data_IF_555012763198
#
_entry.id   IF_555012763198
#
_cell.length_a   1.000
_cell.length_b   1.000
_cell.length_c   1.000
_cell.angle_alpha   90.00
_cell.angle_beta   90.00
_cell.angle_gamma   90.00
#
_symmetry.space_group_name_H-M   'P 1'
#
loop_
_entity.id
_entity.type
_entity.pdbx_description
1 polymer ?
#
# COMPACT_ATOMS: atom_id res chain seq x y z
N UNK A 1 -3.37 15.78 -39.06
CA UNK A 1 -3.99 14.85 -38.06
C UNK A 1 -2.85 15.32 -36.96
N UNK A 2 -2.92 16.20 -35.90
CA UNK A 2 -1.23 16.25 -34.76
C UNK A 2 -1.76 15.20 -33.83
N UNK A 3 -0.94 14.56 -33.85
CA UNK A 3 -0.70 13.22 -32.80
C UNK A 3 -0.59 14.30 -31.08
N UNK A 4 -1.36 14.54 -30.73
CA UNK A 4 -0.59 15.32 -29.44
C UNK A 4 0.18 14.24 -28.48
N UNK A 5 1.05 14.39 -28.37
CA UNK A 5 2.07 13.51 -27.67
C UNK A 5 1.99 13.62 -26.09
N UNK A 6 1.01 12.77 -25.49
CA UNK A 6 0.50 12.62 -24.10
C UNK A 6 1.13 11.97 -23.12
N UNK A 7 2.46 11.90 -23.56
CA UNK A 7 3.50 11.55 -22.30
C UNK A 7 4.10 12.56 -21.53
N UNK A 8 3.82 11.90 -20.05
CA UNK A 8 4.14 13.29 -19.22
C UNK A 8 5.72 13.41 -19.16
N UNK A 9 5.86 15.04 -19.51
CA UNK A 9 6.88 15.60 -19.18
C UNK A 9 7.99 15.18 -18.01
N UNK A 10 8.99 13.80 -17.26
CA UNK A 10 9.55 14.03 -16.79
C UNK A 10 10.56 14.80 -16.80
N UNK A 11 10.94 15.38 -15.71
CA UNK A 11 11.65 16.89 -15.59
C UNK A 11 12.96 15.73 -14.63
N UNK A 12 14.53 15.93 -14.84
CA UNK A 12 15.53 14.99 -14.31
C UNK A 12 15.62 15.74 -12.83
N UNK A 13 14.86 16.53 -11.91
CA UNK A 13 14.62 17.19 -10.54
C UNK A 13 13.22 16.40 -10.14
N UNK A 14 12.52 16.17 -11.18
CA UNK A 14 11.35 15.31 -10.40
C UNK A 14 11.84 13.37 -10.17
N UNK A 15 12.53 13.02 -11.31
CA UNK A 15 12.87 11.46 -11.20
C UNK A 15 13.86 11.36 -9.97
N UNK A 16 14.98 12.15 -9.89
CA UNK A 16 15.92 12.63 -8.25
C UNK A 16 15.14 12.48 -7.29
N UNK A 17 13.87 13.78 -7.30
CA UNK A 17 13.16 13.44 -5.84
C UNK A 17 12.27 12.21 -5.49
N UNK A 18 11.48 11.57 -6.84
CA UNK A 18 10.95 10.67 -6.66
C UNK A 18 11.65 8.97 -6.08
N UNK A 19 13.02 9.29 -6.51
CA UNK A 19 13.40 7.98 -5.77
C UNK A 19 13.20 7.87 -4.16
N UNK A 20 13.29 9.20 -3.42
CA UNK A 20 13.50 9.61 -2.29
C UNK A 20 11.10 9.20 -1.75
N UNK A 21 10.83 9.30 -2.50
CA UNK A 21 9.33 9.59 -1.92
C UNK A 21 8.40 8.84 -1.97
N UNK A 22 8.96 7.54 -1.70
CA UNK A 22 8.33 6.35 -1.69
C UNK A 22 8.21 5.87 -0.33
N UNK A 23 8.70 6.61 1.11
CA UNK A 23 8.63 6.39 1.96
C UNK A 23 7.08 7.02 2.53
N UNK A 24 5.83 6.26 2.98
CA UNK A 24 5.10 6.78 3.75
C UNK A 24 5.51 7.53 4.57
N UNK A 25 5.04 8.93 4.40
CA UNK A 25 4.56 10.11 5.70
C UNK A 25 4.12 9.45 6.97
N UNK A 26 4.40 9.75 7.77
CA UNK A 26 3.39 9.49 9.03
C UNK A 26 3.95 9.85 10.08
N UNK A 27 3.28 10.03 11.21
CA UNK A 27 4.06 10.39 12.74
C UNK A 27 3.12 8.67 13.66
N UNK A 28 3.47 8.55 14.65
CA UNK A 28 3.24 7.72 15.13
C UNK A 28 2.73 8.40 17.08
N UNK A 29 1.93 9.03 17.24
CA UNK A 29 1.70 9.85 18.62
C UNK A 29 1.49 9.03 19.79
N UNK A 30 1.81 9.50 20.79
CA UNK A 30 1.21 8.92 22.50
C UNK A 30 -0.48 8.59 21.53
N UNK A 31 -0.78 6.92 22.61
CA UNK A 31 -1.69 6.27 22.43
C UNK A 31 -2.24 5.70 21.35
N UNK A 32 -1.30 4.86 20.64
CA UNK A 32 -1.27 4.37 19.49
C UNK A 32 -1.81 5.29 18.11
N UNK A 33 -1.79 6.21 18.34
CA UNK A 33 -2.78 7.29 16.74
C UNK A 33 -1.23 7.15 16.01
N UNK A 34 -1.47 6.86 14.96
CA UNK A 34 -0.44 7.34 13.67
C UNK A 34 -1.31 8.20 12.40
N UNK A 35 -0.68 9.09 12.11
CA UNK A 35 -1.45 10.37 11.43
C UNK A 35 -0.08 10.29 10.15
N UNK A 36 -1.29 10.48 9.06
CA UNK A 36 -0.79 10.99 7.71
C UNK A 36 -0.33 12.22 7.36
N UNK A 37 0.78 12.28 6.30
CA UNK A 37 1.25 13.75 6.06
C UNK A 37 0.43 14.69 6.34
N UNK A 38 0.60 15.58 7.14
CA UNK A 38 -0.09 17.10 6.78
C UNK A 38 -2.15 16.71 7.57
N UNK A 39 -1.89 15.50 8.62
CA UNK A 39 -2.93 15.51 8.82
C UNK A 39 -3.99 14.94 8.18
N UNK A 40 -3.35 14.28 6.64
CA UNK A 40 -4.75 14.49 5.74
C UNK A 40 -5.47 12.70 6.29
N UNK A 41 -5.08 12.29 7.04
CA UNK A 41 -5.92 10.49 7.35
C UNK A 41 -5.18 10.21 8.61
N UNK A 42 -5.82 9.87 9.47
CA UNK A 42 -5.66 9.05 10.89
C UNK A 42 -6.26 7.71 11.23
N UNK A 43 -5.15 6.87 11.62
CA UNK A 43 -5.55 5.60 12.41
C UNK A 43 -4.99 5.58 13.59
N UNK A 44 -5.97 4.70 14.59
CA UNK A 44 -5.44 3.97 16.04
C UNK A 44 -5.55 2.75 16.14
N UNK A 45 -3.84 2.29 16.04
CA UNK A 45 -3.78 0.76 16.35
C UNK A 45 -4.64 0.18 17.65
N UNK A 46 -4.88 -0.60 17.56
CA UNK A 46 -6.26 -1.59 18.38
C UNK A 46 -5.54 -2.39 19.40
N UNK A 47 -4.70 -3.35 18.87
CA UNK A 47 -4.29 -4.47 19.02
C UNK A 47 -2.78 -4.62 18.47
N UNK A 48 -2.55 -3.93 17.10
CA UNK A 48 -0.96 -4.23 16.88
C UNK A 48 -0.59 -2.71 17.10
N UNK A 49 0.98 -3.07 17.31
CA UNK A 49 2.26 -2.23 18.26
C UNK A 49 1.95 -0.96 16.81
N UNK A 50 2.12 0.31 17.07
CA UNK A 50 2.02 0.95 16.40
C UNK A 50 2.98 1.28 15.25
N UNK A 51 4.35 1.17 15.39
CA UNK A 51 5.89 0.80 14.45
C UNK A 51 4.76 -0.50 14.13
N UNK A 52 4.27 -1.54 13.84
CA UNK A 52 3.92 -2.87 13.54
C UNK A 52 2.82 -2.45 12.19
N UNK A 53 1.99 -1.46 12.52
CA UNK A 53 0.87 -0.91 11.62
C UNK A 53 1.74 -0.07 10.58
N UNK A 54 2.68 0.79 11.16
CA UNK A 54 3.75 2.04 10.21
C UNK A 54 4.24 0.93 9.02
N UNK A 55 5.26 -0.14 9.76
CA UNK A 55 5.45 -0.82 8.54
C UNK A 55 4.60 -1.43 7.88
N UNK A 56 3.48 -2.31 8.06
CA UNK A 56 2.65 -3.15 7.67
C UNK A 56 2.08 -1.96 6.35
N UNK A 57 1.91 -0.31 6.62
CA UNK A 57 1.61 0.47 5.66
C UNK A 57 2.85 0.68 4.43
N UNK A 58 4.01 0.87 4.87
CA UNK A 58 4.96 0.89 4.02
C UNK A 58 5.12 -0.18 2.99
N UNK A 59 4.89 -1.69 3.73
CA UNK A 59 5.10 -2.68 3.00
C UNK A 59 3.82 -2.66 1.87
N UNK A 60 2.31 -2.48 2.44
CA UNK A 60 1.46 -2.19 1.77
C UNK A 60 1.65 -1.58 0.58
N UNK A 61 2.51 0.02 0.42
CA UNK A 61 2.58 0.57 -0.55
C UNK A 61 4.08 0.01 -1.45
N UNK A 62 4.97 -0.35 -1.19
CA UNK A 62 6.19 -1.52 -1.69
C UNK A 62 5.36 -2.29 -2.53
N UNK A 63 4.07 -3.02 -2.01
CA UNK A 63 3.50 -4.52 -2.60
C UNK A 63 3.10 -3.73 -3.77
N UNK A 64 2.29 -2.52 -3.80
CA UNK A 64 1.23 -2.05 -5.01
C UNK A 64 1.72 -0.67 -4.62
N UNK A 65 2.99 -0.10 -5.52
CA UNK A 65 3.09 1.49 -5.74
C UNK A 65 2.04 2.13 -6.78
N UNK A 66 0.92 2.55 -6.15
CA UNK A 66 0.19 3.17 -6.50
C UNK A 66 0.45 4.83 -6.22
N UNK A 67 0.83 5.66 -7.06
CA UNK A 67 1.17 6.87 -6.84
C UNK A 67 0.05 7.78 -6.53
N UNK A 68 -0.96 7.57 -7.25
CA UNK A 68 -2.39 8.32 -7.91
C UNK A 68 -2.94 7.75 -6.88
N UNK A 69 -3.03 6.98 -5.69
CA UNK A 69 -3.91 6.62 -4.58
C UNK A 69 -3.30 6.83 -3.67
N UNK A 70 -4.06 7.68 -2.75
CA UNK A 70 -3.94 8.15 -1.47
C UNK A 70 -3.56 7.08 -0.55
N UNK A 71 -2.35 7.09 0.44
CA UNK A 71 -2.38 6.83 1.90
C UNK A 71 -3.55 5.67 2.62
N UNK A 72 -4.47 6.89 2.44
CA UNK A 72 -5.87 6.17 3.42
C UNK A 72 -6.41 5.04 3.29
N UNK A 73 -5.96 4.57 1.57
CA UNK A 73 -6.67 3.40 1.20
C UNK A 73 -6.06 2.03 1.87
N UNK A 74 -4.60 2.38 1.79
CA UNK A 74 -3.67 1.64 2.20
C UNK A 74 -4.01 1.36 4.13
N UNK A 75 -3.98 2.24 4.40
CA UNK A 75 -4.31 2.13 5.76
C UNK A 75 -5.55 1.81 6.57
N UNK A 76 -6.85 1.96 5.79
CA UNK A 76 -7.62 1.17 5.78
C UNK A 76 -7.46 -0.38 5.42
N UNK A 77 -6.93 -0.92 4.66
CA UNK A 77 -6.52 -2.12 4.54
C UNK A 77 -5.74 -2.69 5.73
N UNK A 78 -4.64 -1.69 6.29
CA UNK A 78 -4.00 -2.31 7.34
C UNK A 78 -4.88 -1.96 8.87
N UNK A 79 -5.46 -1.16 8.66
CA UNK A 79 -7.05 -1.25 10.08
C UNK A 79 -7.36 -2.76 9.88
N UNK A 80 -7.90 -3.47 8.85
CA UNK A 80 -8.42 -4.51 8.76
C UNK A 80 -8.02 -5.94 9.13
N UNK A 81 -6.35 -5.46 9.16
CA UNK A 81 -5.48 -6.51 9.79
C UNK A 81 -5.65 -6.16 11.39
N UNK A 82 -5.50 -4.65 11.92
CA UNK A 82 -5.54 -4.74 13.38
C UNK A 82 -6.98 -4.86 14.08
N UNK A 83 -7.73 -5.00 13.87
CA UNK A 83 -9.31 -5.61 13.64
C UNK A 83 -9.18 -6.82 13.90
N UNK A 84 -8.65 -7.70 12.67
CA UNK A 84 -8.42 -9.26 12.49
C UNK A 84 -7.53 -9.56 13.64
N UNK A 85 -6.90 -8.69 14.67
CA UNK A 85 -5.68 -8.83 15.75
C UNK A 85 -6.19 -8.75 17.14
N UNK A 86 -7.62 -8.12 17.08
CA UNK A 86 -8.05 -7.93 18.02
C UNK A 86 -9.07 -9.15 18.40
N UNK A 87 -9.84 -10.35 17.56
CA UNK A 87 -10.40 -10.98 17.43
C UNK A 87 -9.28 -12.77 17.95
N UNK A 88 -8.15 -12.66 17.45
CA UNK A 88 -7.29 -13.83 18.40
C UNK A 88 -6.12 -13.12 18.11
N UNK A 89 -5.16 -13.91 18.96
CA UNK A 89 -3.47 -13.56 19.20
C UNK A 89 -3.12 -14.42 18.38
N UNK A 90 -3.72 -15.75 17.70
CA UNK A 90 -3.08 -15.97 16.29
C UNK A 90 -2.47 -15.14 15.33
N UNK A 91 -3.72 -14.34 14.79
CA UNK A 91 -3.96 -13.45 14.01
C UNK A 91 -3.04 -11.94 14.29
N UNK A 92 -2.83 -11.74 15.67
CA UNK A 92 -2.02 -10.71 15.95
C UNK A 92 0.00 -11.26 15.77
N UNK A 93 -0.12 -12.35 15.96
CA UNK A 93 0.98 -13.32 16.10
C UNK A 93 1.49 -13.24 14.61
N UNK A 94 0.95 -13.29 13.93
CA UNK A 94 1.67 -13.20 12.23
C UNK A 94 1.79 -11.94 12.15
N UNK A 95 1.12 -10.94 12.04
CA UNK A 95 1.39 -9.53 12.01
C UNK A 95 2.75 -9.03 12.34
N UNK A 96 2.73 -9.24 14.26
CA UNK A 96 3.59 -9.16 15.03
C UNK A 96 5.34 -9.50 14.46
N UNK A 97 5.42 -11.11 14.78
CA UNK A 97 5.86 -11.73 14.44
C UNK A 97 6.44 -11.28 12.77
N UNK A 98 5.75 -11.64 12.02
CA UNK A 98 6.21 -10.92 10.46
C UNK A 98 6.97 -9.59 10.57
N UNK A 99 6.22 -9.15 11.10
CA UNK A 99 7.00 -7.81 10.79
C UNK A 99 8.35 -7.62 11.83
N UNK A 100 8.53 -8.46 13.10
CA UNK A 100 9.82 -8.48 13.66
C UNK A 100 10.90 -8.99 12.91
N UNK A 101 10.46 -9.93 12.18
CA UNK A 101 11.23 -10.55 11.62
C UNK A 101 11.53 -9.49 9.92
N UNK A 102 10.78 -9.32 9.56
CA UNK A 102 11.21 -8.18 8.15
C UNK A 102 12.17 -7.14 8.59
N UNK A 103 11.55 -6.39 9.67
CA UNK A 103 12.63 -5.17 10.59
C UNK A 103 14.14 -6.21 10.83
N UNK A 104 14.56 -7.28 11.46
CA UNK A 104 15.60 -7.85 12.07
C UNK A 104 16.08 -7.52 10.28
N UNK A 105 15.53 -8.59 9.10
CA UNK A 105 16.36 -8.70 8.01
C UNK A 105 16.50 -7.27 7.07
N UNK A 106 15.77 -6.22 7.27
CA UNK A 106 15.89 -5.16 7.20
C UNK A 106 17.63 -4.08 8.33
N UNK A 107 17.18 -4.62 9.58
CA UNK A 107 18.51 -3.71 10.23
C UNK A 107 19.76 -4.54 9.73
N UNK A 108 19.77 -6.09 9.42
CA UNK A 108 20.77 -6.59 9.12
C UNK A 108 21.47 -6.31 8.13
N UNK A 109 20.50 -5.91 7.06
CA UNK A 109 20.77 -5.38 5.49
C UNK A 109 21.53 -3.70 5.28
N UNK A 110 20.65 -2.99 5.86
CA UNK A 110 20.64 -1.23 5.77
C UNK A 110 20.82 -0.95 6.80
N UNK A 111 20.70 -1.15 8.39
CA UNK A 111 20.96 -0.57 9.68
C UNK A 111 19.85 0.40 9.81
N UNK A 112 18.47 0.29 9.38
CA UNK A 112 17.25 0.54 9.71
C UNK A 112 15.91 -0.65 9.87
N UNK A 113 15.19 0.05 10.53
CA UNK A 113 14.36 -1.33 10.34
C UNK A 113 13.31 -0.96 9.26
N UNK A 114 12.77 -1.74 8.69
CA UNK A 114 12.07 -2.06 6.81
C UNK A 114 11.70 -0.76 6.55
N UNK A 115 10.52 0.27 7.90
CA UNK A 115 9.61 1.11 7.32
C UNK A 115 10.66 2.70 6.89
N UNK A 116 11.78 2.58 7.80
CA UNK A 116 13.19 3.68 7.74
C UNK A 116 14.28 3.40 6.17
N UNK A 117 14.11 2.11 5.73
CA UNK A 117 15.00 1.90 4.53
C UNK A 117 14.50 2.99 3.71
N UNK A 118 15.55 3.82 3.06
CA UNK A 118 15.33 5.02 2.38
C UNK A 118 15.07 4.66 0.72
N UNK A 119 15.47 3.59 0.33
CA UNK A 119 15.37 3.75 -1.15
C UNK A 119 14.58 2.31 -0.90
N UNK A 120 13.35 2.50 -2.34
CA UNK A 120 12.22 1.38 -2.71
C UNK A 120 12.91 0.21 -3.33
N UNK A 121 14.48 0.08 -3.58
CA UNK A 121 14.51 -0.75 -4.37
C UNK A 121 14.99 -2.00 -3.59
N UNK A 122 15.60 -1.36 -2.25
CA UNK A 122 16.46 -2.14 -1.04
C UNK A 122 15.41 -2.69 -0.48
N UNK A 123 13.62 -1.82 -0.07
CA UNK A 123 12.82 -2.70 0.54
C UNK A 123 12.20 -3.59 -0.33
N UNK A 124 11.76 -3.60 -2.05
CA UNK A 124 11.28 -4.54 -2.44
C UNK A 124 12.33 -5.54 -2.80
N UNK A 125 13.46 -5.37 -2.09
CA UNK A 125 14.59 -6.89 -2.60
C UNK A 125 14.52 -7.62 -1.18
N UNK A 126 14.03 -6.68 -0.08
CA UNK A 126 14.02 -7.56 1.33
C UNK A 126 12.51 -8.18 0.98
N UNK A 127 11.28 -8.31 0.46
CA UNK A 127 10.10 -8.53 -0.16
C UNK A 127 10.23 -9.40 -0.72
N UNK A 128 11.24 -9.21 -2.14
CA UNK A 128 11.47 -10.61 -3.04
C UNK A 128 11.91 -11.98 -1.59
N UNK A 129 12.78 -11.05 -0.65
CA UNK A 129 13.11 -12.04 0.15
C UNK A 129 12.09 -13.30 0.99
N UNK A 130 10.80 -12.91 1.38
CA UNK A 130 10.30 -13.25 1.89
C UNK A 130 8.65 -13.59 0.71
N UNK A 131 8.89 -13.34 -0.48
CA UNK A 131 7.56 -13.60 -1.25
C UNK A 131 7.03 -14.64 -1.19
N UNK A 132 7.54 -15.82 -0.41
CA UNK A 132 6.67 -17.37 -0.33
C UNK A 132 6.00 -17.32 1.29
N UNK A 133 6.46 -16.37 2.05
CA UNK A 133 6.26 -16.22 3.34
C UNK A 133 4.66 -16.16 4.04
N UNK A 134 3.89 -17.26 4.39
CA UNK A 134 2.77 -16.88 4.52
C UNK A 134 2.14 -15.41 5.16
N UNK A 135 3.29 -14.49 5.77
CA UNK A 135 2.97 -13.21 6.58
C UNK A 135 3.09 -12.44 5.14
N UNK A 136 3.80 -12.66 3.79
CA UNK A 136 3.77 -11.82 2.56
C UNK A 136 2.54 -12.35 2.09
N UNK A 137 2.54 -13.42 2.10
CA UNK A 137 1.01 -13.63 1.18
C UNK A 137 -0.10 -13.30 1.79
N UNK A 138 -0.18 -13.28 3.12
CA UNK A 138 -1.31 -12.53 3.60
C UNK A 138 -2.12 -11.26 4.03
N UNK A 139 -0.71 -10.72 4.06
CA UNK A 139 -0.79 -8.80 3.37
C UNK A 139 -1.12 -8.83 1.92
N UNK A 140 -0.34 -9.33 1.28
CA UNK A 140 -0.62 -9.54 -0.48
C UNK A 140 -1.86 -9.69 -0.56
N UNK A 141 -2.24 -10.59 -0.62
CA UNK A 141 -3.69 -11.20 -0.61
C UNK A 141 -5.02 -10.32 -0.59
N UNK A 142 -4.77 -9.88 1.20
CA UNK A 142 -6.10 -8.99 1.48
C UNK A 142 -5.93 -7.23 0.97
N UNK A 143 -4.30 -7.31 0.39
CA UNK A 143 -4.13 -5.82 -0.58
C UNK A 143 -5.11 -5.99 -1.45
N UNK A 144 -5.17 -6.97 -2.15
CA UNK A 144 -5.63 -7.53 -3.19
C UNK A 144 -7.43 -6.86 -3.47
N UNK A 145 -8.05 -7.88 -2.00
CA UNK A 145 -9.51 -7.57 -2.42
C UNK A 145 -9.37 -5.74 -1.51
N UNK A 146 -9.08 -5.75 -0.60
CA UNK A 146 -8.88 -4.80 -0.17
C UNK A 146 -8.74 -3.45 -0.46
N UNK A 147 -7.92 -2.94 -1.32
CA UNK A 147 -7.50 -2.46 -2.31
C UNK A 147 -8.00 -2.15 -3.31
N UNK A 148 -8.60 -2.89 -4.42
CA UNK A 148 -9.23 -2.93 -5.42
C UNK A 148 -10.88 -3.53 -5.57
N UNK A 149 -10.94 -3.84 -4.05
CA UNK A 149 -12.36 -3.72 -3.73
C UNK A 149 -13.40 -2.87 -3.17
N UNK A 150 -12.46 -1.62 -2.99
CA UNK A 150 -12.33 -0.39 -2.34
C UNK A 150 -13.21 0.62 -3.78
N UNK A 151 -14.63 1.06 -3.87
CA UNK A 151 -15.07 2.01 -4.59
C UNK A 151 -14.72 3.06 -4.67
N UNK A 152 -14.05 3.79 -3.66
CA UNK A 152 -13.66 5.00 -3.82
C UNK A 152 -12.29 5.02 -4.41
N UNK A 153 -11.45 3.75 -4.85
CA UNK A 153 -10.38 3.55 -5.68
C UNK A 153 -10.83 3.46 -7.33
N UNK A 154 -12.01 2.63 -7.85
CA UNK A 154 -12.25 2.34 -9.21
C UNK A 154 -12.05 3.35 -9.88
N UNK A 155 -12.57 5.25 -9.64
CA UNK A 155 -12.48 5.83 -10.47
C UNK A 155 -10.89 6.64 -10.64
N UNK A 156 -10.14 6.18 -9.69
CA UNK A 156 -8.49 6.13 -9.92
C UNK A 156 -7.89 5.35 -11.15
N UNK A 157 -8.09 3.86 -11.26
CA UNK A 157 -8.11 3.13 -12.42
C UNK A 157 -8.93 3.47 -13.12
N UNK A 158 -9.43 4.17 -13.67
CA UNK A 158 -11.01 3.88 -15.10
C UNK A 158 -11.81 2.78 -14.64
N UNK A 159 -12.56 2.25 -13.44
CA UNK A 159 -12.82 1.12 -13.30
C UNK A 159 -14.75 1.99 -12.91
N UNK A 160 -15.14 1.62 -13.58
CA UNK A 160 -16.67 2.07 -13.72
C UNK A 160 -17.60 1.70 -12.74
N UNK A 161 -17.23 0.18 -12.44
CA UNK A 161 -17.83 -0.83 -11.07
C UNK A 161 -18.27 -1.90 -11.64
N UNK A 162 -19.07 -2.40 -11.56
CA UNK A 162 -19.62 -3.99 -11.84
C UNK A 162 -20.41 -3.86 -12.57
N UNK A 163 -20.49 -4.50 -13.78
CA UNK A 163 -21.27 -4.32 -15.44
C UNK A 163 -22.36 -4.60 -14.79
N UNK A 164 -22.83 -5.73 -13.88
CA UNK A 164 -23.73 -6.35 -13.78
C UNK A 164 -25.26 -4.86 -13.11
N UNK A 165 -24.74 -4.35 -12.58
CA UNK A 165 -25.72 -3.10 -11.92
C UNK A 165 -26.01 -2.27 -12.70
N UNK A 166 -25.58 -2.29 -14.60
CA UNK A 166 -24.98 -1.47 -15.45
C UNK A 166 -26.17 -1.70 -16.45
N UNK A 167 -26.60 -3.19 -16.72
CA UNK A 167 -27.18 -4.19 -17.63
C UNK A 167 -26.44 -5.04 -18.53
N UNK A 168 -24.67 -5.18 -17.56
CA UNK A 168 -23.91 -6.34 -18.45
C UNK A 168 -23.38 -5.23 -19.74
N UNK A 169 -22.69 -6.11 -20.33
CA UNK A 169 -21.86 -5.50 -21.95
C UNK A 169 -22.66 -5.18 -22.91
N UNK A 170 -24.23 -5.69 -22.95
CA UNK A 170 -24.75 -6.08 -24.45
C UNK A 170 -24.78 -4.64 -25.32
N UNK A 171 -24.69 -4.13 -24.74
CA UNK A 171 -25.04 -2.32 -25.23
C UNK A 171 -23.77 -1.46 -24.88
N UNK A 172 -22.80 -2.02 -24.26
CA UNK A 172 -21.67 -0.87 -23.59
C UNK A 172 -20.20 -1.96 -23.66
N UNK A 173 -19.04 -1.33 -23.60
CA UNK A 173 -17.88 -1.50 -23.62
C UNK A 173 -17.05 -1.90 -24.53
N UNK A 174 -17.59 -1.36 -26.01
CA UNK A 174 -17.12 -1.23 -27.25
C UNK A 174 -16.36 -0.51 -27.61
N UNK A 175 -16.12 0.85 -26.57
CA UNK A 175 -15.08 1.97 -26.86
C UNK A 175 -14.03 1.80 -25.75
N UNK A 176 -13.87 0.61 -24.57
CA UNK A 176 -13.48 0.90 -23.43
C UNK A 176 -11.96 1.52 -24.27
N UNK A 177 -11.46 0.90 -25.19
CA UNK A 177 -9.82 1.28 -25.88
C UNK A 177 -9.94 2.57 -26.48
N UNK A 178 -8.98 3.35 -25.71
CA UNK A 178 -8.69 4.60 -26.54
C UNK A 178 -7.98 4.59 -26.71
N UNK A 179 -6.56 3.85 -26.71
CA UNK A 179 -4.79 3.46 -26.96
C UNK A 179 -4.61 2.50 -28.65
N UNK A 180 -5.72 2.39 -29.47
CA UNK A 180 -5.41 1.29 -30.13
C UNK A 180 -5.18 2.13 -31.34
#
# INVERSE_FOLDING_TARGET
>A
MRVMDKRPKVTRRRVLGAGAASLVALTVIPGGIIVGAGNAWSATAKALKPNTFATLLQMARDIYPHDHVADKHYAGVVSSFDDAATKGEADKAVFEDGVTALDAAAVKAHRAPYAEVRWEAQRVALLRGIEKDPFFQRVRGALIGGLYGNAEVWPLFGYEGPSASKGGYIDRGFDDIDWL
#
